data_IF_019810406267
#
_entry.id   IF_019810406267
#
_cell.length_a   1.000
_cell.length_b   1.000
_cell.length_c   1.000
_cell.angle_alpha   90.00
_cell.angle_beta   90.00
_cell.angle_gamma   90.00
#
_symmetry.space_group_name_H-M   'P 1'
#
loop_
_entity.id
_entity.type
_entity.pdbx_description
1 polymer ?
#
# COMPACT_ATOMS: atom_id res chain seq x y z
N UNK A 1 -29.59 0.74 -15.53
CA UNK A 1 -29.17 1.78 -14.04
C UNK A 1 -27.61 1.07 -14.12
N UNK A 2 -27.09 1.19 -14.69
CA UNK A 2 -25.17 0.94 -14.68
C UNK A 2 -24.45 1.24 -14.30
N UNK A 3 -23.73 0.25 -12.86
CA UNK A 3 -22.88 0.67 -12.63
C UNK A 3 -21.54 1.61 -13.02
N UNK A 4 -21.40 2.72 -12.43
CA UNK A 4 -20.61 3.83 -12.33
C UNK A 4 -19.66 3.37 -11.15
N UNK A 5 -18.75 1.97 -10.93
CA UNK A 5 -17.82 1.83 -10.24
C UNK A 5 -16.70 2.47 -11.65
N UNK A 6 -16.26 3.74 -11.62
CA UNK A 6 -14.91 4.62 -12.05
C UNK A 6 -14.13 3.44 -11.48
N UNK A 7 -13.34 2.64 -11.72
CA UNK A 7 -11.92 2.15 -11.36
C UNK A 7 -10.87 3.34 -12.09
N UNK A 8 -10.17 3.79 -11.25
CA UNK A 8 -9.36 5.22 -11.32
C UNK A 8 -8.05 4.22 -11.44
N UNK A 9 -7.34 5.12 -11.95
CA UNK A 9 -6.28 4.72 -13.16
C UNK A 9 -5.81 3.64 -13.38
N UNK A 10 -5.35 2.87 -14.28
CA UNK A 10 -4.69 1.83 -14.19
C UNK A 10 -3.25 1.90 -14.23
N UNK A 11 -2.48 2.00 -12.97
CA UNK A 11 -1.20 1.85 -12.92
C UNK A 11 -0.43 0.50 -12.51
N UNK A 12 -1.04 -0.56 -13.10
CA UNK A 12 -1.29 -2.07 -12.66
C UNK A 12 0.19 -2.66 -12.59
N UNK A 13 1.31 -1.85 -13.01
CA UNK A 13 3.05 -2.00 -12.97
C UNK A 13 3.73 -0.90 -11.86
N UNK A 14 2.79 -0.19 -11.12
CA UNK A 14 4.15 0.27 -10.07
C UNK A 14 2.92 1.08 -9.10
N UNK A 15 1.88 0.02 -8.44
CA UNK A 15 1.06 0.95 -7.44
C UNK A 15 2.14 0.69 -5.82
N UNK A 16 1.72 1.17 -4.95
CA UNK A 16 2.33 0.92 -3.61
C UNK A 16 1.97 -0.67 -2.75
N UNK A 17 0.68 -0.43 -3.68
CA UNK A 17 0.46 -2.25 -2.97
C UNK A 17 0.28 -3.25 -3.76
N UNK A 18 0.82 -3.02 -4.97
CA UNK A 18 1.30 -4.08 -5.92
C UNK A 18 2.68 -4.34 -5.40
N UNK A 19 3.90 -3.54 -5.36
CA UNK A 19 5.05 -3.50 -4.85
C UNK A 19 4.93 -4.04 -3.38
N UNK A 20 4.24 -4.09 -2.67
CA UNK A 20 3.66 -4.54 -0.81
C UNK A 20 3.95 -5.94 -1.40
N UNK A 21 2.92 -6.23 -2.52
CA UNK A 21 2.23 -7.91 -2.50
C UNK A 21 3.05 -8.48 -2.98
N UNK A 22 4.19 -8.12 -4.18
CA UNK A 22 5.47 -8.59 -4.99
C UNK A 22 6.19 -8.87 -4.03
N UNK A 23 6.77 -7.94 -2.83
CA UNK A 23 7.68 -8.05 -2.16
C UNK A 23 7.14 -9.62 -1.32
N UNK A 24 6.40 -9.26 -0.62
CA UNK A 24 5.83 -10.57 -0.01
C UNK A 24 5.77 -11.83 -0.67
N UNK A 25 5.27 -12.27 -2.10
CA UNK A 25 5.31 -13.23 -2.79
C UNK A 25 7.04 -13.73 -2.89
N UNK A 26 7.48 -13.00 -3.56
CA UNK A 26 8.59 -13.65 -3.76
C UNK A 26 9.85 -13.72 -2.23
N UNK A 27 9.58 -13.57 -0.89
CA UNK A 27 9.58 -14.24 -0.25
C UNK A 27 8.90 -15.18 0.61
N UNK A 28 7.64 -15.65 0.05
CA UNK A 28 7.12 -17.02 -0.17
C UNK A 28 6.10 -17.28 1.28
N UNK A 29 6.13 -16.01 1.34
CA UNK A 29 4.95 -15.32 2.88
C UNK A 29 3.46 -15.09 2.77
N UNK A 30 2.90 -15.93 3.28
CA UNK A 30 1.30 -15.94 3.24
C UNK A 30 0.74 -14.42 3.79
N UNK A 31 0.31 -13.98 3.80
CA UNK A 31 -0.48 -12.38 4.85
C UNK A 31 -0.60 -12.93 6.36
N UNK A 32 -0.49 -13.89 6.38
CA UNK A 32 -0.68 -14.17 8.28
C UNK A 32 0.73 -13.82 8.63
N UNK A 33 1.84 -14.96 8.23
CA UNK A 33 3.40 -14.94 8.37
C UNK A 33 3.63 -13.61 8.35
N UNK A 34 3.12 -12.63 7.60
CA UNK A 34 3.59 -11.37 7.48
C UNK A 34 3.10 -10.32 8.45
N UNK A 35 1.96 -10.72 8.78
CA UNK A 35 1.40 -9.74 9.78
C UNK A 35 2.04 -10.24 11.21
N UNK A 36 2.27 -11.62 11.48
CA UNK A 36 3.07 -12.09 12.55
C UNK A 36 4.46 -11.28 12.62
N UNK A 37 5.18 -11.08 11.77
CA UNK A 37 6.59 -11.07 11.36
C UNK A 37 6.48 -9.36 11.44
N UNK A 38 5.54 -9.00 11.14
CA UNK A 38 5.37 -7.27 10.97
C UNK A 38 4.58 -6.42 12.39
N UNK A 39 4.09 -7.32 12.74
CA UNK A 39 2.91 -7.14 14.07
C UNK A 39 2.08 -6.24 13.52
N UNK A 40 1.68 -6.43 12.26
CA UNK A 40 0.56 -6.06 11.53
C UNK A 40 -0.63 -6.69 11.56
N UNK A 41 -1.79 -6.64 11.30
CA UNK A 41 -2.99 -7.55 11.58
C UNK A 41 -2.76 -8.14 9.58
N UNK A 42 -3.71 -8.96 9.72
CA UNK A 42 -3.64 -9.51 8.36
C UNK A 42 -4.71 -8.96 7.21
N UNK A 43 -5.82 -8.20 8.28
CA UNK A 43 -6.41 -7.06 7.43
C UNK A 43 -6.21 -5.98 6.90
N UNK A 44 -5.15 -5.32 7.92
CA UNK A 44 -4.48 -4.26 7.12
C UNK A 44 -3.36 -4.23 6.16
N UNK A 45 -2.56 -5.62 5.96
CA UNK A 45 -1.82 -6.02 4.98
C UNK A 45 -2.62 -6.18 3.94
N UNK A 46 -3.48 -6.32 4.13
CA UNK A 46 -4.93 -7.12 2.83
C UNK A 46 -5.01 -5.52 2.41
N UNK A 47 -5.41 -5.09 3.57
CA UNK A 47 -5.88 -3.47 2.21
C UNK A 47 -4.83 -2.83 1.96
N UNK A 48 -3.68 -2.87 2.62
CA UNK A 48 -2.64 -2.48 1.62
C UNK A 48 -2.33 -2.99 0.65
N UNK A 49 -2.19 -4.05 0.29
CA UNK A 49 -2.05 -4.81 -1.09
C UNK A 49 -2.82 -4.59 -2.06
N UNK A 50 -4.07 -4.53 -1.55
CA UNK A 50 -5.25 -3.77 -2.51
C UNK A 50 -5.16 -1.98 -2.76
N UNK A 51 -4.21 -1.45 -2.36
CA UNK A 51 -4.01 -0.10 -2.10
C UNK A 51 -5.53 0.83 -1.66
N UNK A 52 -6.34 0.04 -1.25
CA UNK A 52 -7.57 0.41 0.01
C UNK A 52 -7.32 1.70 0.62
N UNK A 53 -6.16 1.79 1.88
CA UNK A 53 -5.76 2.30 2.64
C UNK A 53 -4.28 2.98 2.15
N UNK A 54 -3.97 4.54 3.04
CA UNK A 54 -2.67 4.82 2.95
C UNK A 54 -2.00 3.72 4.57
N UNK A 55 -0.78 3.03 3.37
CA UNK A 55 0.18 3.34 5.43
C UNK A 55 0.81 4.28 6.14
N UNK A 56 1.20 3.95 7.50
CA UNK A 56 1.45 5.46 8.41
C UNK A 56 3.25 5.39 7.68
N UNK A 57 4.03 6.38 7.65
CA UNK A 57 5.48 6.04 7.87
C UNK A 57 5.69 4.52 8.73
N UNK A 58 4.89 5.18 10.03
CA UNK A 58 5.85 3.73 10.76
C UNK A 58 5.08 2.43 10.43
N UNK A 59 4.44 2.36 9.77
CA UNK A 59 4.28 0.88 8.60
C UNK A 59 4.76 0.58 7.91
N UNK A 60 5.56 1.66 7.02
CA UNK A 60 6.09 1.53 6.21
C UNK A 60 7.76 0.81 6.64
N UNK A 61 8.41 1.60 7.54
CA UNK A 61 9.31 1.21 8.45
C UNK A 61 9.54 0.13 8.93
N UNK A 62 8.01 -0.57 9.51
CA UNK A 62 7.92 -1.85 10.19
C UNK A 62 8.34 -2.66 9.23
N UNK A 63 7.40 -2.89 7.94
CA UNK A 63 7.61 -3.68 6.17
C UNK A 63 9.10 -3.84 5.95
N UNK A 64 9.35 -1.93 6.11
CA UNK A 64 10.83 -2.46 5.51
C UNK A 64 12.29 -2.90 6.08
N UNK A 65 11.85 -2.99 7.44
CA UNK A 65 12.76 -3.97 8.94
C UNK A 65 12.10 -5.42 8.57
N UNK A 66 11.04 -5.99 8.63
CA UNK A 66 10.38 -6.85 8.44
C UNK A 66 11.29 -7.46 7.17
N UNK A 67 11.31 -7.12 5.87
CA UNK A 67 11.61 -7.77 5.24
C UNK A 67 13.83 -7.33 4.41
N UNK A 68 14.23 -7.03 5.90
CA UNK A 68 15.43 -6.71 5.75
C UNK A 68 15.74 -5.68 4.31
N UNK A 69 14.95 -4.92 3.98
CA UNK A 69 14.82 -3.75 2.37
C UNK A 69 16.39 -3.19 2.15
N UNK A 70 16.47 -3.45 0.96
CA UNK A 70 17.98 -2.27 0.48
C UNK A 70 17.30 -0.90 0.54
N UNK A 71 17.94 0.28 1.18
CA UNK A 71 17.75 1.44 1.28
C UNK A 71 17.26 2.03 -0.25
N UNK A 72 17.58 1.23 -1.46
CA UNK A 72 16.49 1.69 -2.89
C UNK A 72 15.54 1.26 -3.06
N UNK A 73 15.07 0.32 -2.83
CA UNK A 73 13.65 -0.41 -1.96
C UNK A 73 13.09 0.38 -1.08
N UNK A 74 13.36 0.05 -0.16
CA UNK A 74 12.82 1.46 0.93
C UNK A 74 12.54 2.67 0.64
N UNK A 75 13.56 3.26 -0.19
CA UNK A 75 12.91 4.53 -0.95
C UNK A 75 12.27 4.38 -1.99
N UNK A 76 11.99 3.57 -2.69
CA UNK A 76 11.13 3.20 -3.14
C UNK A 76 9.77 3.23 -3.18
N UNK A 77 9.44 2.27 -1.79
CA UNK A 77 8.25 1.91 -0.97
C UNK A 77 7.92 3.62 -0.48
N UNK A 78 8.79 4.43 -0.34
CA UNK A 78 8.13 5.83 0.30
C UNK A 78 8.00 6.37 -0.59
N UNK A 79 8.59 6.35 -1.31
CA UNK A 79 8.07 7.35 -2.89
C UNK A 79 6.69 7.04 -3.28
N UNK A 80 6.13 5.76 -3.63
CA UNK A 80 5.16 5.24 -4.08
C UNK A 80 4.01 5.43 -2.85
N UNK A 81 4.87 5.26 -1.63
CA UNK A 81 3.37 6.24 -0.58
C UNK A 81 3.17 7.44 -0.48
N UNK A 82 4.33 8.29 -0.98
CA UNK A 82 3.78 9.80 -1.03
C UNK A 82 2.81 9.65 -2.60
N UNK A 83 3.57 9.57 -3.77
CA UNK A 83 2.46 8.85 -4.75
C UNK A 83 1.02 8.90 -4.64
N UNK A 84 0.58 7.58 -4.06
CA UNK A 84 -0.78 7.63 -3.14
C UNK A 84 -1.22 8.49 -2.72
N UNK A 85 -0.75 8.73 -1.66
CA UNK A 85 -1.13 10.40 -0.97
C UNK A 85 -1.58 11.22 -1.33
N UNK A 86 -0.97 11.95 -2.69
CA UNK A 86 -1.38 12.92 -3.10
C UNK A 86 -2.60 12.63 -4.40
N UNK A 87 -2.33 11.06 -5.01
CA UNK A 87 -3.20 11.08 -5.93
C UNK A 87 -4.97 10.72 -4.83
N UNK A 88 -4.64 10.97 -3.68
CA UNK A 88 -6.04 10.46 -2.48
C UNK A 88 -6.46 12.32 -2.46
N UNK A 89 -5.75 12.79 -2.21
CA UNK A 89 -5.57 13.95 -2.49
C UNK A 89 -6.21 14.94 -3.27
N UNK A 90 -6.22 14.55 -4.12
CA UNK A 90 -6.65 15.00 -5.56
C UNK A 90 -7.74 14.60 -6.05
N UNK A 91 -8.44 13.30 -5.63
CA UNK A 91 -9.62 12.78 -6.03
C UNK A 91 -10.98 13.17 -5.03
N UNK A 92 -10.45 13.98 -4.41
CA UNK A 92 -11.50 14.49 -2.92
C UNK A 92 -11.26 15.76 -3.57
N UNK A 93 -12.46 16.26 -4.36
CA UNK A 93 -12.63 17.65 -4.59
C UNK A 93 -13.72 17.96 -3.49
N UNK A 94 -13.36 18.72 -2.69
CA UNK A 94 -14.10 19.38 -1.21
C UNK A 94 -15.77 19.62 -1.95
N UNK A 95 -16.51 18.89 -0.41
CA UNK A 95 -17.87 18.60 -0.75
C UNK A 95 -18.16 18.37 0.75
N UNK A 96 -18.92 19.30 1.29
CA UNK A 96 -19.71 19.46 2.70
C UNK A 96 -18.77 19.12 4.11
N UNK A 97 -18.21 20.02 4.65
CA UNK A 97 -17.84 19.44 6.20
C UNK A 97 -18.39 21.31 6.67
N UNK A 98 -20.12 20.99 6.76
CA UNK A 98 -20.45 22.26 7.41
C UNK A 98 -20.85 21.81 9.28
#
# INVERSE_FOLDING_TARGET
MDSALSNGPMHEGSSLGVMLRSIRLARGMTQEQLGEASGLSVRSIRDLERGVSCPRVSTLRLLAQTWNLPESQGAELHRLARSWRDSVRRREPDGLAS
#
